data_IF_320877677676
#
_entry.id   IF_320877677676
#
_cell.length_a   1.000
_cell.length_b   1.000
_cell.length_c   1.000
_cell.angle_alpha   90.00
_cell.angle_beta   90.00
_cell.angle_gamma   90.00
#
_symmetry.space_group_name_H-M   'P 1'
#
loop_
_entity.id
_entity.type
_entity.pdbx_description
1 polymer ?
#
# COMPACT_ATOMS: atom_id res chain seq x y z
N UNK A 1 20.37 11.07 -4.46
CA UNK A 1 19.14 11.32 -5.12
C UNK A 1 18.48 12.16 -4.80
N UNK A 2 18.59 13.58 -5.73
CA UNK A 2 17.41 14.44 -5.10
C UNK A 2 15.93 14.64 -4.91
N UNK A 3 15.78 15.84 -4.07
CA UNK A 3 14.70 15.38 -3.44
C UNK A 3 13.38 15.93 -3.98
N UNK A 4 13.45 15.76 -5.46
CA UNK A 4 12.35 15.79 -6.39
C UNK A 4 12.62 14.46 -7.57
N UNK A 5 13.64 13.58 -7.52
CA UNK A 5 13.08 12.80 -8.29
C UNK A 5 12.74 11.15 -7.70
N UNK A 6 11.96 10.93 -8.46
CA UNK A 6 10.78 9.49 -8.05
C UNK A 6 12.06 8.12 -7.50
N UNK A 7 11.92 8.14 -6.46
CA UNK A 7 12.79 7.57 -5.57
C UNK A 7 13.19 6.14 -6.11
N UNK A 8 11.34 5.29 -6.09
CA UNK A 8 11.47 4.19 -6.87
C UNK A 8 11.65 3.88 -7.80
N UNK A 9 12.10 4.66 -8.94
CA UNK A 9 13.05 4.28 -10.17
C UNK A 9 14.62 3.93 -9.94
N UNK A 10 14.93 4.28 -8.77
CA UNK A 10 15.93 3.51 -8.80
C UNK A 10 15.90 2.60 -7.30
N UNK A 11 14.90 2.00 -7.65
CA UNK A 11 14.89 0.50 -6.55
C UNK A 11 15.77 -0.48 -7.01
N UNK A 12 16.09 -0.90 -8.59
CA UNK A 12 16.52 -2.06 -9.20
C UNK A 12 18.66 -1.66 -8.85
N UNK A 13 19.17 -0.55 -8.78
CA UNK A 13 20.18 0.18 -8.28
C UNK A 13 20.56 -0.28 -7.08
N UNK A 14 19.75 -0.45 -5.96
CA UNK A 14 19.64 -0.40 -4.46
C UNK A 14 19.49 -2.05 -3.96
N UNK A 15 19.93 -2.69 -2.92
CA UNK A 15 19.92 -3.56 -1.99
C UNK A 15 18.74 -3.42 -0.76
N UNK A 16 19.05 -1.85 -0.28
CA UNK A 16 18.03 -1.36 0.62
C UNK A 16 17.45 0.08 0.37
N UNK A 17 16.29 0.79 0.41
CA UNK A 17 15.97 1.42 0.09
C UNK A 17 14.75 2.22 1.23
N UNK A 18 15.50 2.90 2.36
CA UNK A 18 14.92 3.33 3.45
C UNK A 18 14.48 2.20 4.47
N UNK A 19 12.96 1.98 5.00
CA UNK A 19 12.71 0.44 5.31
C UNK A 19 12.43 -0.16 4.91
N UNK A 20 12.75 -0.75 3.40
CA UNK A 20 12.82 -1.80 3.04
C UNK A 20 12.95 -3.26 3.50
N UNK A 21 13.76 -3.46 4.47
CA UNK A 21 14.26 -4.08 5.34
C UNK A 21 13.54 -5.17 5.77
N UNK A 22 12.32 -4.16 6.71
CA UNK A 22 10.87 -4.49 7.10
C UNK A 22 9.97 -5.63 6.60
N UNK A 23 10.55 -5.85 5.04
CA UNK A 23 10.04 -6.87 4.41
C UNK A 23 10.90 -7.52 3.76
N UNK A 24 12.07 -7.82 3.58
CA UNK A 24 12.98 -8.09 2.48
C UNK A 24 14.13 -8.49 3.42
N UNK A 25 14.49 -8.17 4.35
CA UNK A 25 15.59 -8.40 5.52
C UNK A 25 16.48 -7.36 5.55
N UNK A 26 17.45 -7.84 6.44
CA UNK A 26 18.67 -6.28 6.22
C UNK A 26 19.48 -7.17 5.06
N UNK A 27 19.63 -8.71 4.26
CA UNK A 27 20.03 -8.95 3.56
C UNK A 27 19.53 -9.37 2.32
N UNK A 28 18.24 -9.19 1.99
CA UNK A 28 17.44 -9.81 1.19
C UNK A 28 17.12 -11.09 1.07
N UNK A 29 17.36 -11.52 2.50
CA UNK A 29 16.72 -12.70 3.03
C UNK A 29 15.40 -13.28 2.13
N UNK A 30 14.38 -12.35 2.09
CA UNK A 30 13.27 -12.74 2.00
C UNK A 30 12.49 -12.69 0.39
N UNK A 31 13.97 -11.65 -0.45
CA UNK A 31 13.51 -11.60 -1.53
C UNK A 31 14.29 -10.11 -2.18
N UNK A 32 13.76 -9.88 -3.07
CA UNK A 32 14.70 -8.55 -4.17
C UNK A 32 13.61 -7.04 -4.00
N UNK A 33 14.36 -6.04 -3.62
CA UNK A 33 13.38 -4.88 -4.07
C UNK A 33 13.36 -4.94 -5.25
N UNK A 34 11.92 -4.19 -5.88
CA UNK A 34 11.19 -4.03 -6.84
C UNK A 34 11.00 -2.87 -6.94
N UNK A 35 10.39 -2.36 -8.60
CA UNK A 35 9.82 -1.11 -8.25
C UNK A 35 8.41 -1.12 -7.69
N UNK A 36 7.94 -2.69 -8.10
CA UNK A 36 6.19 -2.86 -7.53
C UNK A 36 6.12 -2.49 -6.59
N UNK A 37 7.28 -3.22 -5.59
CA UNK A 37 7.12 -3.29 -3.61
C UNK A 37 7.27 -1.51 -3.46
N UNK A 38 8.26 -1.13 -4.11
CA UNK A 38 8.60 0.61 -3.79
C UNK A 38 7.09 1.56 -4.12
N UNK A 39 6.40 1.17 -5.54
CA UNK A 39 5.35 2.15 -5.86
C UNK A 39 4.47 1.26 -7.01
N UNK A 40 3.62 0.25 -5.81
CA UNK A 40 2.86 -0.77 -6.92
C UNK A 40 2.11 0.32 -7.83
N UNK A 41 1.49 -0.24 -9.12
CA UNK A 41 0.66 -0.45 -9.55
C UNK A 41 -0.54 -0.07 -9.02
N UNK A 42 -1.96 0.94 -9.77
CA UNK A 42 -2.88 1.02 -9.05
C UNK A 42 -3.84 -0.81 -9.30
N UNK A 43 -3.88 -1.38 -10.19
CA UNK A 43 -4.15 -2.75 -10.63
C UNK A 43 -4.02 -3.76 -9.08
N UNK A 44 -2.27 -3.70 -8.96
CA UNK A 44 -1.64 -4.48 -8.09
C UNK A 44 -2.60 -4.33 -6.79
N UNK A 45 -2.74 -2.74 -6.46
CA UNK A 45 -3.21 -2.36 -4.88
C UNK A 45 -4.45 -3.48 -5.20
N UNK A 46 -5.82 -2.73 -6.28
CA UNK A 46 -6.79 -3.14 -6.35
C UNK A 46 -6.87 -5.01 -5.92
N UNK A 47 -6.10 -5.70 -6.89
CA UNK A 47 -5.71 -7.08 -6.79
C UNK A 47 -5.96 -7.92 -5.34
N UNK A 48 -4.58 -7.19 -4.85
CA UNK A 48 -4.19 -7.06 -3.60
C UNK A 48 -5.53 -6.77 -2.32
N UNK A 49 -5.60 -6.08 -1.61
CA UNK A 49 -6.79 -5.83 -1.33
C UNK A 49 -8.40 -6.30 -1.03
N UNK A 50 -8.46 -6.73 -2.38
CA UNK A 50 -9.44 -7.53 -3.20
C UNK A 50 -9.38 -8.82 -2.31
N UNK A 51 -8.21 -9.47 -2.66
CA UNK A 51 -7.88 -10.62 -2.47
C UNK A 51 -8.00 -11.28 -0.55
N UNK A 52 -7.39 -9.86 -0.16
CA UNK A 52 -7.32 -9.91 1.63
C UNK A 52 -8.84 -10.16 1.58
N UNK A 53 -9.43 -8.93 1.41
CA UNK A 53 -10.81 -8.77 1.90
C UNK A 53 -11.79 -10.08 2.01
N UNK A 54 -11.32 -10.52 1.05
CA UNK A 54 -11.76 -11.87 0.47
C UNK A 54 -11.29 -13.07 1.27
N UNK A 55 -10.02 -13.61 1.62
CA UNK A 55 -9.74 -14.05 2.78
C UNK A 55 -9.54 -13.70 4.15
N UNK A 56 -10.31 -12.68 4.44
CA UNK A 56 -10.41 -12.39 5.87
C UNK A 56 -11.62 -12.13 6.02
N UNK A 57 -13.08 -12.03 5.17
CA UNK A 57 -14.17 -11.97 5.04
C UNK A 57 -14.41 -10.68 5.85
N UNK A 58 -13.13 -9.55 5.39
CA UNK A 58 -13.68 -8.09 5.45
C UNK A 58 -14.61 -7.64 5.11
N UNK A 59 -15.44 -6.84 6.45
CA UNK A 59 -16.19 -6.02 6.35
C UNK A 59 -16.38 -4.39 5.78
N UNK A 60 -14.99 -3.55 5.97
CA UNK A 60 -14.44 -2.38 5.84
C UNK A 60 -12.98 -2.03 5.78
N UNK A 61 -12.63 -1.67 5.36
CA UNK A 61 -11.16 -1.27 4.65
C UNK A 61 -11.41 0.50 4.93
N UNK A 62 -9.68 1.03 5.77
CA UNK A 62 -9.58 2.08 6.22
C UNK A 62 -8.19 2.55 5.32
N UNK A 63 -8.72 3.77 4.78
CA UNK A 63 -7.06 4.04 3.81
C UNK A 63 -6.67 4.90 4.43
N UNK A 64 -4.97 5.16 4.62
CA UNK A 64 -4.58 6.02 4.55
C UNK A 64 -3.28 6.38 4.18
N UNK A 65 -3.47 7.78 3.01
CA UNK A 65 -2.64 8.01 1.82
C UNK A 65 -1.91 9.33 1.90
N UNK A 66 -1.17 9.62 0.96
CA UNK A 66 -0.68 10.83 1.08
C UNK A 66 -0.83 11.71 0.35
N UNK A 67 -1.34 11.52 -0.41
CA UNK A 67 -2.09 11.38 -2.04
C UNK A 67 -3.25 11.30 -2.47
N UNK A 68 -3.32 10.42 -3.25
CA UNK A 68 -4.54 9.69 -3.74
C UNK A 68 -5.25 8.43 -2.70
N UNK A 69 -6.56 8.43 -2.24
CA UNK A 69 -6.91 7.70 -1.15
C UNK A 69 -7.94 6.44 -2.09
N UNK A 70 -7.74 6.41 -3.38
CA UNK A 70 -8.26 5.51 -4.18
C UNK A 70 -9.66 5.00 -3.66
N UNK A 71 -10.49 6.08 -3.12
CA UNK A 71 -12.01 5.73 -2.70
C UNK A 71 -12.95 5.65 -3.63
N UNK A 72 -12.97 5.68 -4.64
CA UNK A 72 -14.12 5.15 -6.02
C UNK A 72 -13.53 3.97 -6.24
N UNK A 73 -12.08 3.77 -6.40
CA UNK A 73 -11.67 2.65 -7.22
C UNK A 73 -12.21 1.38 -5.96
N UNK A 74 -11.90 1.46 -4.87
CA UNK A 74 -12.19 0.58 -4.01
C UNK A 74 -13.58 0.42 -3.81
N UNK A 75 -14.44 1.16 -4.09
CA UNK A 75 -15.75 1.22 -3.85
C UNK A 75 -16.23 0.44 -4.96
N UNK A 76 -16.17 0.61 -6.22
CA UNK A 76 -16.11 0.14 -7.41
C UNK A 76 -15.94 -1.18 -7.30
N UNK A 77 -14.55 -1.93 -7.09
CA UNK A 77 -13.78 -2.93 -6.69
C UNK A 77 -14.54 -3.58 -5.63
N UNK A 78 -14.79 -3.50 -4.70
CA UNK A 78 -15.24 -4.07 -3.06
C UNK A 78 -16.66 -4.23 -3.26
N UNK A 79 -17.61 -3.40 -3.96
CA UNK A 79 -18.99 -3.50 -4.20
C UNK A 79 -19.78 -4.30 -4.25
N UNK A 80 -19.14 -5.46 -5.31
CA UNK A 80 -19.34 -6.95 -5.96
C UNK A 80 -19.63 -7.76 -5.01
N UNK A 81 -18.71 -7.71 -4.01
CA UNK A 81 -18.65 -8.51 -2.14
C UNK A 81 -19.74 -8.46 -1.41
N UNK A 82 -20.56 -9.37 -1.27
CA UNK A 82 -21.73 -9.63 -0.28
C UNK A 82 -21.80 -9.59 0.73
N UNK A 83 -20.39 -9.26 1.29
CA UNK A 83 -20.61 -9.68 2.95
C UNK A 83 -19.49 -8.01 2.80
N UNK A 84 -19.29 -7.10 2.22
CA UNK A 84 -18.50 -6.08 2.01
C UNK A 84 -19.67 -4.66 2.65
N UNK A 85 -19.36 -4.22 3.80
CA UNK A 85 -20.38 -2.79 4.04
C UNK A 85 -19.31 -1.94 3.63
N UNK A 86 -20.21 -1.22 2.32
CA UNK A 86 -19.73 -0.15 1.80
C UNK A 86 -18.70 1.45 2.64
N UNK A 87 -18.95 0.61 3.98
CA UNK A 87 -17.59 2.01 5.02
C UNK A 87 -15.83 1.76 4.78
N UNK A 88 -15.86 2.96 3.71
CA UNK A 88 -14.47 3.02 3.90
C UNK A 88 -14.40 4.15 4.02
N UNK A 89 -13.70 4.14 5.25
CA UNK A 89 -13.02 5.02 5.81
C UNK A 89 -11.56 6.16 6.00
N UNK A 90 -11.60 7.45 5.45
CA UNK A 90 -10.52 7.61 5.33
C UNK A 90 -9.99 8.35 6.93
N UNK A 91 -8.53 7.91 7.22
CA UNK A 91 -8.53 8.32 7.81
C UNK A 91 -7.15 9.76 8.02
N UNK A 92 -7.89 10.59 8.31
CA UNK A 92 -7.15 12.11 8.48
C UNK A 92 -5.64 12.00 9.09
N UNK A 93 -4.67 11.78 7.86
CA UNK A 93 -3.15 11.89 8.31
C UNK A 93 -3.07 13.44 9.39
N UNK A 94 -3.24 12.76 10.61
CA UNK A 94 -2.67 13.98 11.90
C UNK A 94 -2.15 13.08 12.51
N UNK A 95 -1.49 14.10 13.76
CA UNK A 95 -0.42 13.64 15.02
C UNK A 95 -0.20 12.21 15.39
N UNK A 96 -1.64 12.14 16.01
CA UNK A 96 -1.55 10.61 16.26
C UNK A 96 -2.11 9.37 15.20
N UNK A 97 -2.47 10.13 14.04
CA UNK A 97 -2.53 9.10 12.83
C UNK A 97 -1.42 9.28 11.94
N UNK A 98 -0.29 8.65 12.16
CA UNK A 98 0.70 9.16 11.41
C UNK A 98 0.79 8.35 9.87
N UNK A 99 0.28 8.88 8.86
CA UNK A 99 0.21 9.06 7.60
C UNK A 99 2.30 8.84 7.32
N UNK A 100 2.95 7.71 7.50
CA UNK A 100 4.48 7.44 6.55
C UNK A 100 3.66 7.76 5.09
N UNK A 101 4.16 8.81 4.69
CA UNK A 101 4.45 9.54 3.37
C UNK A 101 4.80 8.16 3.04
N UNK A 102 4.55 7.55 1.82
CA UNK A 102 4.69 6.73 0.97
C UNK A 102 4.94 4.51 1.80
N UNK A 103 4.09 4.40 2.58
CA UNK A 103 3.65 3.23 2.52
C UNK A 103 2.04 2.55 3.17
N UNK A 104 1.60 1.70 2.29
CA UNK A 104 0.69 0.60 2.56
C UNK A 104 1.05 -0.31 4.21
N UNK A 105 0.51 0.30 5.07
CA UNK A 105 1.08 -0.97 6.05
C UNK A 105 -0.18 -1.83 6.47
N UNK A 106 0.26 -3.07 5.85
CA UNK A 106 -0.22 -4.41 6.57
C UNK A 106 0.27 -5.22 7.71
N UNK A 107 -0.51 -5.14 8.89
CA UNK A 107 0.00 -5.89 9.86
C UNK A 107 -0.42 -7.10 9.82
#
# INVERSE_FOLDING_TARGET
IALRDNVCTHAWSTNQLFSSAQCLGYHNENGRLTKDICQPSKDLIMRQTRAMVVSLDMKSIFVASDRNHMIDDFANSLQSLEYFDSTITLVPCNEFVRCISGRVVFS
#
